data_IF_524590018340
#
_entry.id   IF_524590018340
#
_cell.length_a   1.000
_cell.length_b   1.000
_cell.length_c   1.000
_cell.angle_alpha   90.00
_cell.angle_beta   90.00
_cell.angle_gamma   90.00
#
_symmetry.space_group_name_H-M   'P 1'
#
loop_
_entity.id
_entity.type
_entity.pdbx_description
1 polymer ?
#
# COMPACT_ATOMS: atom_id res chain seq x y z
N UNK A 1 -35.36 6.90 -5.72
CA UNK A 1 -35.07 7.73 -7.41
C UNK A 1 -34.85 9.29 -7.68
N UNK A 2 -33.49 9.42 -7.58
CA UNK A 2 -32.71 10.73 -7.33
C UNK A 2 -33.00 11.06 -9.05
N UNK A 3 -33.94 11.05 -9.84
CA UNK A 3 -33.82 12.09 -10.73
C UNK A 3 -32.94 13.21 -10.39
N UNK A 4 -31.87 13.87 -10.57
CA UNK A 4 -31.33 15.11 -10.91
C UNK A 4 -31.44 15.96 -12.21
N UNK A 5 -31.38 17.25 -11.70
CA UNK A 5 -31.17 17.97 -13.43
C UNK A 5 -29.84 17.16 -14.66
N UNK A 6 -29.15 16.33 -14.24
CA UNK A 6 -28.56 15.04 -14.83
C UNK A 6 -28.64 14.70 -16.23
N UNK A 7 -30.56 14.10 -15.99
CA UNK A 7 -31.26 13.57 -17.24
C UNK A 7 -31.75 14.35 -18.17
N UNK A 8 -31.40 15.88 -17.89
CA UNK A 8 -32.37 16.61 -18.96
C UNK A 8 -31.77 16.66 -20.48
N UNK A 9 -32.10 16.19 -21.37
CA UNK A 9 -32.06 15.95 -22.89
C UNK A 9 -31.42 17.37 -23.17
N UNK A 10 -30.00 18.23 -22.68
CA UNK A 10 -29.96 19.16 -23.55
C UNK A 10 -28.48 18.84 -23.71
N UNK A 11 -27.96 19.69 -24.83
CA UNK A 11 -26.41 19.56 -25.40
C UNK A 11 -25.78 20.65 -24.38
N UNK A 12 -25.91 21.45 -23.21
CA UNK A 12 -24.47 21.06 -22.23
C UNK A 12 -24.81 20.00 -21.42
N UNK A 13 -25.48 18.94 -20.98
CA UNK A 13 -25.89 18.20 -20.09
C UNK A 13 -25.02 16.79 -20.90
N UNK A 14 -24.67 17.02 -22.52
CA UNK A 14 -24.30 15.89 -23.47
C UNK A 14 -22.70 16.02 -23.10
N UNK A 15 -21.82 17.53 -23.16
CA UNK A 15 -20.92 17.84 -23.31
C UNK A 15 -20.61 17.31 -21.52
N UNK A 16 -21.21 17.75 -20.34
CA UNK A 16 -20.99 17.31 -19.26
C UNK A 16 -20.68 15.77 -19.03
N UNK A 17 -21.40 14.98 -19.33
CA UNK A 17 -21.57 13.59 -19.60
C UNK A 17 -20.45 12.89 -20.34
N UNK A 18 -20.15 13.35 -21.09
CA UNK A 18 -18.72 12.68 -22.22
C UNK A 18 -17.56 13.37 -21.71
N UNK A 19 -17.44 14.30 -20.72
CA UNK A 19 -16.00 14.71 -20.33
C UNK A 19 -16.11 14.03 -18.50
N UNK A 20 -17.10 13.30 -17.81
CA UNK A 20 -17.30 12.65 -16.92
C UNK A 20 -16.83 11.56 -17.45
N UNK A 21 -17.58 11.06 -18.68
CA UNK A 21 -17.08 9.99 -19.25
C UNK A 21 -15.67 9.55 -19.47
N UNK A 22 -15.11 10.32 -20.30
CA UNK A 22 -13.60 10.32 -20.58
C UNK A 22 -12.71 10.63 -18.94
N UNK A 23 -13.08 11.37 -17.82
CA UNK A 23 -12.27 11.47 -17.12
C UNK A 23 -12.23 10.22 -16.33
N UNK A 24 -13.60 9.72 -16.10
CA UNK A 24 -14.30 8.35 -15.44
C UNK A 24 -12.52 7.10 -16.16
N UNK A 25 -12.61 7.02 -17.40
CA UNK A 25 -12.23 6.27 -18.09
C UNK A 25 -10.31 6.33 -17.75
N UNK A 26 -10.04 7.58 -17.79
CA UNK A 26 -9.00 8.09 -17.22
C UNK A 26 -8.55 7.28 -15.67
N UNK A 27 -9.69 7.69 -15.34
CA UNK A 27 -9.72 7.45 -13.89
C UNK A 27 -9.04 6.31 -13.39
N UNK A 28 -9.79 5.34 -14.15
CA UNK A 28 -9.72 3.67 -14.11
C UNK A 28 -8.48 3.36 -14.61
N UNK A 29 -7.86 3.83 -15.64
CA UNK A 29 -6.75 3.29 -15.90
C UNK A 29 -5.29 4.18 -15.06
N UNK A 30 -5.60 5.11 -14.25
CA UNK A 30 -4.73 5.06 -13.75
C UNK A 30 -4.63 4.79 -12.15
N UNK A 31 -5.88 4.14 -11.82
CA UNK A 31 -5.99 3.72 -10.67
C UNK A 31 -5.35 1.92 -10.95
N UNK A 32 -5.28 1.62 -12.42
CA UNK A 32 -5.34 -0.26 -12.90
C UNK A 32 -3.46 0.12 -12.36
N UNK A 33 -2.82 1.41 -13.25
CA UNK A 33 -1.48 1.20 -13.15
C UNK A 33 -0.87 1.71 -11.99
N UNK A 34 -1.47 2.26 -10.99
CA UNK A 34 -1.28 2.45 -9.53
C UNK A 34 -0.84 1.34 -8.67
N UNK A 35 -2.20 0.49 -8.74
CA UNK A 35 -2.21 -0.78 -8.37
C UNK A 35 -1.19 -1.86 -8.82
N UNK A 36 -0.68 -2.29 -10.09
CA UNK A 36 0.59 -3.17 -10.60
C UNK A 36 1.80 -2.22 -10.37
N UNK A 37 2.04 -1.06 -10.13
CA UNK A 37 3.01 -0.23 -9.06
C UNK A 37 2.99 -0.98 -7.57
N UNK A 38 2.33 -0.62 -7.02
CA UNK A 38 1.97 -1.29 -5.70
C UNK A 38 2.16 -2.64 -5.64
N UNK A 39 1.42 -3.43 -6.20
CA UNK A 39 1.80 -5.24 -6.38
C UNK A 39 3.38 -5.39 -6.74
N UNK A 40 3.95 -4.86 -7.40
CA UNK A 40 5.38 -5.02 -7.47
C UNK A 40 6.05 -4.61 -6.08
N UNK A 41 6.18 -3.61 -5.95
CA UNK A 41 6.53 -3.28 -4.72
C UNK A 41 6.50 -3.85 -3.32
N UNK A 42 4.98 -4.67 -3.33
CA UNK A 42 4.74 -5.63 -2.43
C UNK A 42 5.38 -7.07 -2.31
N UNK A 43 5.99 -6.88 -4.07
CA UNK A 43 6.76 -8.74 -4.06
C UNK A 43 7.80 -8.40 -3.80
N UNK A 44 8.36 -7.77 -4.46
CA UNK A 44 9.56 -7.14 -3.82
C UNK A 44 9.83 -7.25 -2.58
N UNK A 45 9.19 -7.01 -1.77
CA UNK A 45 9.35 -6.65 0.04
C UNK A 45 8.93 -8.39 0.62
N UNK A 46 8.15 -8.98 -0.54
CA UNK A 46 7.97 -10.15 0.37
C UNK A 46 9.13 -11.32 -0.07
N UNK A 47 9.74 -11.12 -1.01
CA UNK A 47 11.06 -11.68 -1.00
C UNK A 47 11.92 -11.32 -0.22
N UNK A 48 12.11 -10.18 -0.06
CA UNK A 48 13.19 -9.75 0.67
C UNK A 48 13.22 -9.87 2.28
N UNK A 49 11.49 -10.23 2.75
CA UNK A 49 11.26 -10.71 4.07
C UNK A 49 10.83 -12.01 3.99
N UNK A 50 11.50 -12.77 2.69
CA UNK A 50 11.53 -14.39 3.09
C UNK A 50 13.22 -15.01 3.21
N UNK A 51 14.36 -13.92 2.63
CA UNK A 51 15.24 -13.98 2.71
C UNK A 51 15.84 -13.72 4.03
N UNK A 52 15.46 -12.49 4.59
CA UNK A 52 15.44 -12.28 6.55
C UNK A 52 15.16 -13.68 6.92
N UNK A 53 13.90 -14.14 6.57
CA UNK A 53 13.30 -14.79 7.87
C UNK A 53 13.78 -16.02 7.79
N UNK A 54 14.74 -16.58 6.32
CA UNK A 54 15.94 -17.60 6.66
C UNK A 54 16.63 -17.38 7.10
N UNK A 55 17.69 -16.55 7.36
CA UNK A 55 18.74 -15.84 7.89
C UNK A 55 18.21 -15.51 9.70
N UNK A 56 17.11 -14.59 9.92
CA UNK A 56 17.12 -14.96 10.89
C UNK A 56 16.40 -16.48 11.51
N UNK A 57 16.30 -17.54 11.14
CA UNK A 57 15.89 -18.46 11.55
C UNK A 57 17.22 -19.31 11.95
N UNK A 58 18.53 -19.44 10.88
CA UNK A 58 19.62 -20.03 11.48
C UNK A 58 20.39 -18.99 12.44
N UNK A 59 20.17 -17.52 12.60
CA UNK A 59 20.78 -17.42 12.89
C UNK A 59 20.33 -17.28 15.03
N UNK A 60 19.09 -17.57 14.66
CA UNK A 60 18.81 -17.79 16.39
C UNK A 60 19.12 -18.95 16.75
N UNK A 61 19.38 -20.52 15.73
CA UNK A 61 19.78 -21.32 16.33
C UNK A 61 21.50 -21.08 16.46
N UNK A 62 22.10 -20.51 16.20
CA UNK A 62 23.27 -20.05 16.50
C UNK A 62 23.02 -19.26 17.62
N UNK A 63 22.63 -18.50 18.28
CA UNK A 63 22.29 -17.60 19.34
C UNK A 63 21.79 -18.39 20.83
N UNK A 64 20.92 -19.36 19.91
CA UNK A 64 20.50 -20.32 21.01
C UNK A 64 21.60 -21.39 21.72
N UNK A 65 21.87 -22.11 20.59
CA UNK A 65 23.16 -22.43 20.99
C UNK A 65 24.42 -22.27 21.51
N UNK A 66 24.91 -20.86 21.38
CA UNK A 66 25.77 -20.21 22.56
C UNK A 66 25.68 -19.19 23.85
N UNK A 67 24.19 -19.13 23.85
CA UNK A 67 23.08 -19.48 24.98
C UNK A 67 23.56 -20.28 26.14
N UNK A 68 22.81 -21.41 25.70
CA UNK A 68 22.64 -22.82 25.99
C UNK A 68 24.74 -23.12 26.56
N UNK A 69 25.43 -23.04 26.11
CA UNK A 69 26.89 -22.96 25.93
C UNK A 69 27.18 -22.17 27.32
N UNK A 70 27.04 -20.89 27.11
CA UNK A 70 27.04 -19.99 28.49
C UNK A 70 26.48 -20.55 29.81
N UNK A 71 24.67 -20.85 29.12
CA UNK A 71 24.87 -21.36 30.73
C UNK A 71 25.27 -22.66 31.50
N UNK A 72 25.79 -23.38 30.41
CA UNK A 72 26.64 -24.65 31.35
C UNK A 72 27.51 -24.36 31.68
N UNK A 73 28.57 -23.18 31.24
CA UNK A 73 29.95 -22.82 31.71
C UNK A 73 29.99 -21.81 32.84
N UNK A 74 28.83 -21.09 33.04
CA UNK A 74 28.57 -20.11 34.01
C UNK A 74 27.51 -20.10 34.72
N UNK A 75 26.19 -21.06 34.51
CA UNK A 75 25.27 -21.68 35.46
C UNK A 75 24.40 -20.38 34.71
N UNK A 76 22.91 -21.02 35.46
CA UNK A 76 21.65 -20.63 34.68
C UNK A 76 21.40 -18.90 35.55
N UNK A 77 21.28 -19.23 36.72
CA UNK A 77 21.10 -18.20 37.79
C UNK A 77 22.12 -16.78 37.54
N UNK A 78 23.12 -17.07 36.97
CA UNK A 78 24.22 -15.88 36.46
C UNK A 78 23.86 -14.93 35.62
N UNK A 79 23.81 -16.31 34.52
CA UNK A 79 23.31 -15.23 32.89
C UNK A 79 21.85 -14.83 33.00
N UNK A 80 20.90 -15.02 34.29
CA UNK A 80 19.97 -14.08 34.14
C UNK A 80 20.27 -13.08 34.97
N UNK A 81 20.87 -12.68 35.88
CA UNK A 81 21.36 -11.92 36.46
C UNK A 81 21.95 -10.55 35.39
N UNK A 82 22.88 -10.95 34.76
CA UNK A 82 23.53 -9.89 33.63
C UNK A 82 22.06 -9.98 32.94
N UNK A 83 21.31 -10.98 32.06
CA UNK A 83 20.30 -10.51 31.62
C UNK A 83 19.94 -9.25 31.87
N UNK A 84 19.67 -8.86 32.92
CA UNK A 84 19.24 -7.38 33.54
C UNK A 84 20.47 -5.91 33.55
N UNK A 85 20.95 -6.06 33.19
CA UNK A 85 21.86 -4.83 33.11
C UNK A 85 22.30 -4.98 31.20
N UNK A 86 21.62 -5.68 30.79
CA UNK A 86 21.36 -4.76 28.89
C UNK A 86 20.49 -4.07 29.25
N UNK A 87 20.50 -2.61 28.45
CA UNK A 87 20.31 -2.10 28.51
C UNK A 87 19.14 -1.80 27.79
N UNK A 88 17.99 -1.25 28.00
CA UNK A 88 16.91 -1.40 26.78
C UNK A 88 16.94 -0.32 25.21
N UNK A 89 16.92 -0.84 24.21
CA UNK A 89 17.36 -0.10 23.03
C UNK A 89 16.12 0.89 22.92
N UNK A 90 16.52 1.96 22.51
CA UNK A 90 16.04 3.48 22.36
C UNK A 90 16.63 4.04 21.21
N UNK A 91 17.59 3.51 20.28
CA UNK A 91 18.16 4.31 19.36
C UNK A 91 17.27 4.06 17.69
N UNK A 92 15.99 3.35 17.88
CA UNK A 92 15.36 3.08 16.96
C UNK A 92 14.81 4.15 16.63
N UNK A 93 14.96 4.70 15.18
CA UNK A 93 13.94 6.24 14.83
C UNK A 93 13.42 5.87 13.47
N UNK A 94 11.66 6.04 13.58
CA UNK A 94 11.07 5.71 12.54
C UNK A 94 10.69 6.88 11.35
N UNK A 95 10.98 6.65 10.41
CA UNK A 95 10.90 7.92 9.26
C UNK A 95 10.01 7.32 7.98
N UNK A 96 9.48 8.22 7.78
CA UNK A 96 8.06 7.88 6.42
C UNK A 96 9.00 7.75 4.99
N UNK A 97 8.50 6.67 4.03
CA UNK A 97 9.23 6.85 2.63
C UNK A 97 7.32 6.62 2.11
N UNK A 98 7.30 7.51 1.45
CA UNK A 98 6.08 7.14 0.41
C UNK A 98 6.64 6.98 -1.14
N UNK A 99 5.45 5.37 -1.05
CA UNK A 99 5.27 4.69 -2.06
C UNK A 99 3.73 4.88 -2.91
N UNK A 100 3.64 5.92 -4.27
CA UNK A 100 2.25 6.36 -4.53
C UNK A 100 1.55 6.32 -4.17
N UNK A 101 2.23 7.34 -3.10
CA UNK A 101 1.15 8.37 -1.94
C UNK A 101 0.85 6.89 -0.67
N UNK A 102 1.58 5.84 -0.54
CA UNK A 102 1.47 5.24 0.40
C UNK A 102 2.51 5.70 1.58
N UNK A 103 2.21 6.04 2.25
CA UNK A 103 2.92 5.95 3.29
C UNK A 103 3.60 4.69 4.10
N UNK A 104 4.96 3.91 3.80
CA UNK A 104 5.82 3.14 4.10
C UNK A 104 6.91 3.50 5.50
N UNK A 105 7.12 3.06 6.79
CA UNK A 105 8.06 3.08 7.47
C UNK A 105 9.36 2.33 6.90
N UNK A 106 10.44 3.52 7.05
CA UNK A 106 11.71 2.98 7.20
C UNK A 106 12.31 3.70 8.67
N UNK A 107 13.00 2.13 8.83
CA UNK A 107 13.22 2.34 10.12
C UNK A 107 15.22 2.53 10.32
N UNK A 108 15.48 3.52 11.36
CA UNK A 108 16.91 4.03 10.79
C UNK A 108 17.51 3.53 12.42
N UNK A 109 18.05 2.47 12.27
CA UNK A 109 18.78 1.80 13.57
C UNK A 109 20.46 2.46 13.93
N UNK A 110 20.35 3.67 14.81
CA UNK A 110 21.75 4.26 15.32
C UNK A 110 22.62 3.01 15.76
N UNK A 111 23.21 2.33 15.45
CA UNK A 111 24.26 0.86 16.33
C UNK A 111 24.87 2.12 16.76
N UNK A 112 24.71 1.89 18.45
CA UNK A 112 25.67 2.51 19.03
C UNK A 112 26.91 2.18 19.08
N UNK A 113 27.92 2.66 18.60
CA UNK A 113 28.96 2.33 18.58
C UNK A 113 30.02 2.47 20.22
N UNK A 114 29.29 1.29 20.67
CA UNK A 114 29.77 1.46 22.11
C UNK A 114 29.82 0.18 22.73
N UNK A 115 30.59 -0.82 22.06
CA UNK A 115 30.63 -2.25 22.99
C UNK A 115 31.47 -2.34 24.44
N UNK A 116 30.80 -1.25 24.86
CA UNK A 116 31.34 -1.13 26.59
C UNK A 116 29.87 -2.04 27.25
N UNK A 117 31.02 -2.94 27.88
CA UNK A 117 30.16 -4.47 28.40
C UNK A 117 29.70 -3.83 29.93
N UNK A 118 28.07 -4.13 29.74
CA UNK A 118 27.46 -3.72 31.03
C UNK A 118 27.62 -4.68 32.07
N UNK A 119 28.33 -5.58 32.21
CA UNK A 119 28.99 -6.10 33.09
C UNK A 119 30.39 -6.62 33.25
N UNK A 120 31.20 -6.91 34.40
CA UNK A 120 31.82 -7.05 34.62
C UNK A 120 32.98 -8.59 33.99
N UNK A 121 34.20 -8.36 33.13
CA UNK A 121 35.09 -9.46 32.73
C UNK A 121 35.41 -10.65 33.75
N UNK A 122 35.69 -10.38 35.28
CA UNK A 122 36.22 -11.19 35.89
C UNK A 122 35.00 -12.42 36.07
N UNK A 123 34.09 -12.31 36.11
CA UNK A 123 32.98 -13.73 36.53
C UNK A 123 32.64 -13.91 34.91
N UNK A 124 32.85 -13.69 33.79
CA UNK A 124 32.03 -13.95 32.70
C UNK A 124 33.18 -14.68 31.75
N UNK A 125 32.70 -15.56 30.94
CA UNK A 125 33.44 -16.32 29.96
C UNK A 125 33.01 -15.94 28.16
N UNK A 126 34.01 -16.50 27.71
CA UNK A 126 34.06 -16.01 26.32
C UNK A 126 32.40 -16.52 25.25
N UNK A 127 31.67 -17.52 26.45
CA UNK A 127 30.63 -18.21 25.46
C UNK A 127 29.55 -17.03 25.83
N UNK A 128 29.66 -16.25 26.91
CA UNK A 128 28.80 -14.91 26.84
C UNK A 128 29.03 -14.12 26.03
N UNK A 129 29.91 -13.87 25.76
CA UNK A 129 30.09 -12.61 24.57
C UNK A 129 29.52 -13.45 22.90
N UNK A 130 30.06 -14.87 23.12
CA UNK A 130 29.58 -15.39 21.55
C UNK A 130 28.14 -14.98 21.23
N UNK A 131 27.11 -15.29 22.87
CA UNK A 131 25.56 -15.40 22.85
C UNK A 131 25.41 -13.68 22.46
N UNK A 132 25.97 -12.86 23.15
CA UNK A 132 25.54 -11.47 23.13
C UNK A 132 25.60 -11.51 21.94
N UNK A 133 26.71 -11.24 21.30
CA UNK A 133 26.80 -10.89 19.66
C UNK A 133 26.16 -11.80 18.88
N UNK A 134 25.73 -12.58 18.87
CA UNK A 134 24.54 -13.76 18.07
C UNK A 134 23.41 -12.69 18.38
N UNK A 135 22.87 -12.71 19.86
CA UNK A 135 21.45 -11.77 19.88
C UNK A 135 21.63 -10.21 19.70
N UNK A 136 22.79 -9.72 19.53
CA UNK A 136 22.75 -8.52 18.71
C UNK A 136 22.42 -8.29 17.35
N UNK A 137 22.84 -9.51 16.51
CA UNK A 137 22.69 -9.61 15.05
C UNK A 137 21.42 -10.16 14.83
N UNK A 138 20.56 -10.99 15.48
CA UNK A 138 19.21 -11.67 15.53
C UNK A 138 18.18 -10.29 15.69
N UNK A 139 18.42 -9.25 16.22
CA UNK A 139 18.11 -8.17 16.84
C UNK A 139 17.82 -7.03 15.68
N UNK A 140 19.20 -7.27 14.92
CA UNK A 140 19.03 -5.95 13.55
C UNK A 140 18.65 -6.83 12.54
N UNK A 141 18.51 -8.05 12.78
CA UNK A 141 17.30 -8.82 11.69
C UNK A 141 16.03 -8.49 11.84
N UNK A 142 15.34 -8.58 12.68
CA UNK A 142 14.23 -8.56 13.53
C UNK A 142 13.61 -7.15 13.44
N UNK A 143 14.68 -6.27 13.38
CA UNK A 143 13.93 -4.67 12.82
C UNK A 143 14.11 -4.38 11.89
N UNK A 144 14.81 -5.07 10.96
CA UNK A 144 14.25 -5.37 9.68
C UNK A 144 13.15 -6.03 8.67
N UNK A 145 13.12 -7.02 9.38
CA UNK A 145 11.63 -8.08 9.22
C UNK A 145 10.17 -6.96 9.94
N UNK A 146 10.33 -6.22 10.61
CA UNK A 146 9.38 -5.66 11.13
C UNK A 146 9.14 -4.86 10.37
N UNK A 147 10.24 -3.76 9.64
CA UNK A 147 10.04 -2.61 9.01
C UNK A 147 9.28 -2.95 7.93
N UNK A 148 9.84 -4.33 6.71
CA UNK A 148 9.52 -4.76 5.27
C UNK A 148 7.55 -5.31 6.10
N UNK A 149 7.52 -6.11 6.82
CA UNK A 149 6.24 -6.77 7.22
C UNK A 149 5.18 -5.72 7.31
N UNK A 150 5.34 -4.59 8.35
CA UNK A 150 4.40 -3.34 8.17
C UNK A 150 4.44 -2.62 7.34
N UNK A 151 5.13 -2.55 6.48
CA UNK A 151 5.58 -1.71 4.84
C UNK A 151 4.32 -2.78 4.01
N UNK A 152 4.73 -3.78 3.80
CA UNK A 152 3.73 -5.14 3.41
C UNK A 152 2.44 -5.44 3.44
N UNK A 153 2.24 -4.95 5.07
CA UNK A 153 0.60 -4.38 5.48
C UNK A 153 0.09 -3.39 4.64
N UNK A 154 0.78 -2.27 4.77
CA UNK A 154 -0.08 -0.93 4.29
C UNK A 154 0.47 -0.85 3.19
N UNK A 155 0.87 -1.46 1.82
CA UNK A 155 0.99 -1.89 0.89
C UNK A 155 -0.10 -2.68 0.15
N UNK A 156 -0.78 -3.81 0.93
CA UNK A 156 -1.65 -4.73 0.32
C UNK A 156 -3.32 -4.32 1.13
N UNK A 157 -2.98 -3.37 2.27
CA UNK A 157 -4.39 -2.51 2.17
C UNK A 157 -4.77 -1.32 1.33
N UNK A 158 -3.59 -0.77 0.62
CA UNK A 158 -3.86 0.23 -0.49
C UNK A 158 -4.03 -0.80 -1.83
N UNK A 159 -3.84 -1.54 -2.15
CA UNK A 159 -3.68 -2.30 -3.28
C UNK A 159 -5.16 -2.71 -3.06
N UNK A 160 -5.91 -3.21 -1.66
CA UNK A 160 -7.31 -3.43 -2.05
C UNK A 160 -7.91 -2.63 -2.07
N UNK A 161 -7.63 -0.91 -1.58
CA UNK A 161 -8.61 0.45 -1.79
C UNK A 161 -8.36 0.53 -2.95
N UNK A 162 -7.43 0.62 -3.76
CA UNK A 162 -7.16 0.98 -5.50
C UNK A 162 -8.15 -0.01 -5.94
N UNK A 163 -7.72 -1.70 -6.05
CA UNK A 163 -8.75 -2.78 -6.63
C UNK A 163 -10.36 -2.05 -6.65
N UNK A 164 -10.96 -1.68 -5.23
CA UNK A 164 -11.84 -1.23 -4.90
C UNK A 164 -12.60 -0.31 -5.81
N UNK A 165 -12.03 0.94 -5.84
CA UNK A 165 -11.71 2.23 -6.72
C UNK A 165 -12.06 1.54 -8.02
N UNK A 166 -10.60 0.82 -8.44
CA UNK A 166 -10.78 0.18 -10.04
C UNK A 166 -11.68 -0.19 -10.81
N UNK A 167 -12.81 -1.08 -9.84
CA UNK A 167 -13.76 -1.84 -9.96
C UNK A 167 -15.23 -1.38 -10.25
N UNK A 168 -15.15 -0.05 -9.31
CA UNK A 168 -15.86 0.72 -8.90
C UNK A 168 -16.65 1.85 -10.03
N UNK A 169 -15.35 2.37 -11.23
CA UNK A 169 -15.19 3.15 -12.22
C UNK A 169 -15.21 2.19 -13.20
N UNK A 170 -14.97 0.90 -13.29
CA UNK A 170 -15.30 -0.11 -14.19
C UNK A 170 -16.32 -0.70 -14.62
N UNK A 171 -16.97 -1.20 -13.54
CA UNK A 171 -18.27 -1.53 -13.08
C UNK A 171 -19.47 -0.75 -13.08
N UNK A 172 -19.65 0.28 -12.41
CA UNK A 172 -20.62 0.85 -12.30
C UNK A 172 -20.61 2.23 -12.98
N UNK A 173 -19.41 2.97 -12.65
CA UNK A 173 -19.17 4.59 -12.98
C UNK A 173 -19.46 4.78 -14.80
N UNK A 174 -18.74 3.95 -15.34
CA UNK A 174 -17.93 4.24 -16.69
C UNK A 174 -19.52 3.59 -17.75
N UNK A 175 -20.39 2.16 -17.02
CA UNK A 175 -21.52 2.07 -18.09
C UNK A 175 -22.43 3.00 -17.76
N UNK A 176 -22.61 3.17 -16.54
CA UNK A 176 -23.68 4.36 -16.31
C UNK A 176 -23.41 5.75 -16.88
N UNK A 177 -22.17 6.54 -17.25
CA UNK A 177 -21.97 7.35 -18.25
C UNK A 177 -22.05 7.09 -19.62
N UNK A 178 -21.79 5.89 -20.07
CA UNK A 178 -21.73 4.98 -21.80
C UNK A 178 -23.58 5.22 -21.73
N UNK A 179 -24.23 4.82 -21.02
CA UNK A 179 -25.51 4.86 -21.02
C UNK A 179 -26.12 6.01 -21.22
N UNK A 180 -26.14 7.19 -19.95
CA UNK A 180 -26.56 8.34 -20.34
C UNK A 180 -26.25 9.17 -21.27
N UNK A 181 -24.82 8.96 -21.86
CA UNK A 181 -24.49 9.76 -22.93
C UNK A 181 -25.18 8.93 -23.98
N UNK A 182 -25.64 8.09 -24.08
CA UNK A 182 -26.13 7.11 -25.82
C UNK A 182 -27.44 7.62 -25.45
N UNK A 183 -28.06 7.82 -24.34
CA UNK A 183 -29.60 8.34 -24.15
C UNK A 183 -29.98 9.63 -24.45
N UNK A 184 -29.05 10.43 -23.94
CA UNK A 184 -28.91 12.25 -24.23
C UNK A 184 -28.89 12.51 -25.43
N UNK A 185 -27.87 11.30 -26.18
CA UNK A 185 -27.80 11.91 -27.46
C UNK A 185 -29.17 11.24 -28.56
N UNK A 186 -29.71 10.27 -28.15
CA UNK A 186 -30.79 9.69 -29.06
C UNK A 186 -32.15 10.82 -28.58
N UNK A 187 -32.16 11.36 -27.52
CA UNK A 187 -33.37 12.38 -26.91
C UNK A 187 -33.07 13.19 -27.93
N UNK A 188 -31.57 13.64 -28.15
CA UNK A 188 -31.64 15.20 -28.78
C UNK A 188 -31.34 14.95 -30.02
N UNK A 189 -31.29 13.79 -31.07
CA UNK A 189 -31.43 13.77 -32.41
C UNK A 189 -32.63 13.62 -32.95
N UNK A 190 -33.80 12.93 -31.72
CA UNK A 190 -35.20 12.86 -31.51
C UNK A 190 -35.61 14.46 -32.22
N UNK A 191 -35.35 15.21 -31.10
CA UNK A 191 -35.83 16.08 -31.20
C UNK A 191 -35.27 17.17 -32.55
N UNK A 192 -34.38 17.17 -32.72
CA UNK A 192 -34.02 17.53 -33.93
C UNK A 192 -34.66 17.19 -35.46
N UNK A 193 -35.21 15.92 -35.32
CA UNK A 193 -35.70 15.07 -35.98
C UNK A 193 -37.75 15.97 -35.99
N UNK A 194 -37.96 16.04 -35.08
CA UNK A 194 -38.74 16.97 -34.45
C UNK A 194 -39.61 17.93 -35.19
N UNK A 195 -38.42 18.77 -34.60
CA UNK A 195 -37.54 20.16 -35.28
C UNK A 195 -37.89 20.62 -36.72
N UNK A 196 -37.03 19.59 -37.78
CA UNK A 196 -36.92 19.00 -39.54
C UNK A 196 -38.42 19.42 -39.71
N UNK A 197 -39.03 18.26 -38.59
CA UNK A 197 -40.63 17.96 -39.60
C UNK A 197 -41.59 19.01 -39.54
N UNK A 198 -41.45 19.62 -38.24
CA UNK A 198 -42.14 21.18 -38.14
C UNK A 198 -42.30 21.62 -39.16
N UNK A 199 -40.91 22.11 -39.44
CA UNK A 199 -40.08 22.91 -40.23
C UNK A 199 -40.74 22.94 -41.59
N UNK A 200 -40.77 21.49 -42.11
CA UNK A 200 -41.15 21.25 -43.37
C UNK A 200 -42.78 21.60 -43.28
N UNK A 201 -43.13 21.28 -42.66
CA UNK A 201 -45.02 21.24 -42.61
C UNK A 201 -44.85 23.20 -42.83
N UNK A 202 -44.56 23.74 -41.83
CA UNK A 202 -44.60 25.10 -41.77
C UNK A 202 -44.44 25.41 -43.45
N UNK A 203 -42.73 25.18 -43.93
CA UNK A 203 -43.03 25.70 -45.33
C UNK A 203 -43.51 25.13 -46.22
N UNK A 204 -44.46 23.85 -46.24
CA UNK A 204 -45.39 23.49 -47.16
C UNK A 204 -46.56 24.16 -47.09
N UNK A 205 -46.68 24.42 -45.93
CA UNK A 205 -48.33 25.46 -45.46
C UNK A 205 -48.24 26.73 -45.83
N UNK A 206 -46.96 27.64 -46.04
CA UNK A 206 -46.56 28.79 -46.22
C UNK A 206 -46.51 28.90 -47.84
N UNK A 207 -46.38 27.81 -49.13
CA UNK A 207 -46.54 27.89 -49.87
C UNK A 207 -47.70 27.33 -50.50
N UNK A 208 -48.46 26.95 -49.75
CA UNK A 208 -50.35 26.67 -50.31
C UNK A 208 -50.73 27.92 -50.16
N UNK A 209 -50.50 28.85 -49.05
CA UNK A 209 -51.45 30.43 -49.24
C UNK A 209 -50.77 31.33 -50.35
#
# INVERSE_FOLDING_TARGET
>A
MIYGSEYLPTKGNLILAKNSLALSKQGYELMDKKRNILIREMMELIDQAKDIQSQIDETFRTAYAALQKANMEIGIAFVDQISHTVPVEDSIRIKTRSVMGTEIPLVEYDKKAGNTPTYAYYSTKLSLDEAKAAFERVKELSIQLSMIENAAIRLATNIKKTQKRANALKNITIPRYETLTRDITNALEEKEREEFTRLKVIKRMKQNS
#
